data_IF_780348886471
#
_entry.id   IF_780348886471
#
_cell.length_a   1.000
_cell.length_b   1.000
_cell.length_c   1.000
_cell.angle_alpha   90.00
_cell.angle_beta   90.00
_cell.angle_gamma   90.00
#
_symmetry.space_group_name_H-M   'P 1'
#
loop_
_entity.id
_entity.type
_entity.pdbx_description
1 polymer ?
#
# COMPACT_ATOMS: atom_id res chain seq x y z
N UNK A 1 18.35 -3.47 25.67
CA UNK A 1 17.31 -4.13 24.91
C UNK A 1 16.47 -3.43 24.86
N UNK A 2 15.73 -2.85 23.67
CA UNK A 2 14.70 -2.07 23.40
C UNK A 2 13.45 -2.91 24.31
N UNK A 3 13.44 -3.67 24.59
CA UNK A 3 12.19 -4.92 25.12
C UNK A 3 12.20 -4.55 26.79
N UNK A 4 13.28 -3.72 27.22
CA UNK A 4 12.95 -3.30 28.73
C UNK A 4 12.14 -2.59 29.41
N UNK A 5 11.86 -1.52 28.08
CA UNK A 5 11.08 -0.29 28.64
C UNK A 5 9.43 -0.37 28.06
N UNK A 6 8.75 -0.60 29.76
CA UNK A 6 7.48 -0.87 29.38
C UNK A 6 6.63 0.04 28.90
N UNK A 7 6.13 -0.52 27.64
CA UNK A 7 5.04 0.09 27.28
C UNK A 7 4.07 -0.36 27.38
N UNK A 8 2.56 0.33 27.26
CA UNK A 8 1.14 0.14 27.77
C UNK A 8 0.85 -0.90 26.60
N UNK A 9 0.41 -2.24 26.81
CA UNK A 9 0.13 -3.09 25.46
C UNK A 9 -1.04 -2.78 24.98
N UNK A 10 -1.97 -1.63 24.82
CA UNK A 10 -2.47 -0.90 24.08
C UNK A 10 -1.89 0.38 22.99
N UNK A 11 -0.50 0.33 23.35
CA UNK A 11 0.22 1.35 22.79
C UNK A 11 0.55 0.75 21.49
N UNK A 12 0.62 0.07 21.21
CA UNK A 12 1.78 -0.60 20.33
C UNK A 12 1.15 -1.28 19.05
N UNK A 13 0.12 -0.46 18.54
CA UNK A 13 -0.37 -1.09 17.17
C UNK A 13 -0.62 0.22 16.21
N UNK A 14 -0.21 1.64 16.45
CA UNK A 14 -0.03 2.26 15.46
C UNK A 14 0.99 2.31 14.12
N UNK A 15 0.15 2.29 12.87
CA UNK A 15 0.92 2.64 12.16
C UNK A 15 2.28 3.69 12.22
N UNK A 16 3.49 3.73 12.68
CA UNK A 16 4.32 3.73 13.21
C UNK A 16 5.20 4.99 12.34
N UNK A 17 5.01 4.73 10.72
CA UNK A 17 6.23 5.10 10.24
C UNK A 17 4.78 5.54 8.81
N UNK A 18 3.94 6.43 8.53
CA UNK A 18 3.36 6.90 7.52
C UNK A 18 4.24 8.00 7.16
N UNK A 19 4.85 8.34 5.64
CA UNK A 19 5.66 9.01 4.90
C UNK A 19 4.87 9.65 4.44
N UNK A 20 4.32 10.84 4.73
CA UNK A 20 3.94 11.99 3.88
C UNK A 20 5.17 12.17 2.77
N UNK A 21 5.19 12.44 1.41
CA UNK A 21 5.91 12.70 0.65
C UNK A 21 6.47 14.98 1.72
N UNK A 22 7.59 14.63 1.50
CA UNK A 22 8.62 16.21 1.66
C UNK A 22 8.04 17.38 1.16
N UNK A 23 7.52 17.04 -0.05
CA UNK A 23 7.27 17.85 -0.95
C UNK A 23 5.81 18.45 -0.99
N UNK A 24 4.79 18.04 0.16
CA UNK A 24 3.76 18.53 0.50
C UNK A 24 3.60 19.50 1.19
N UNK A 25 2.84 20.51 0.79
CA UNK A 25 3.03 22.02 1.32
C UNK A 25 1.56 22.84 1.36
N UNK A 26 0.91 22.77 2.44
CA UNK A 26 -0.05 23.44 2.66
C UNK A 26 -1.62 22.32 2.86
N UNK A 27 -2.71 22.53 3.36
CA UNK A 27 -3.96 21.94 3.77
C UNK A 27 -4.43 21.40 2.20
N UNK A 28 -4.32 22.00 1.05
CA UNK A 28 -4.61 22.12 -0.11
C UNK A 28 -4.18 21.08 -1.08
N UNK A 29 -3.02 19.94 -0.65
CA UNK A 29 -2.49 19.46 -1.25
C UNK A 29 -3.05 18.21 -1.38
N UNK A 30 -3.87 18.18 -2.61
CA UNK A 30 -4.38 16.73 -3.14
C UNK A 30 -3.37 15.24 -3.28
N UNK A 31 -3.87 14.35 -2.75
CA UNK A 31 -2.87 13.05 -2.65
C UNK A 31 -4.01 12.15 -3.42
N UNK A 32 -3.29 11.79 -3.90
CA UNK A 32 -3.05 10.74 -5.54
C UNK A 32 -3.20 9.58 -4.73
N UNK A 33 -1.99 9.43 -4.31
CA UNK A 33 -2.54 7.58 -3.85
C UNK A 33 -1.85 7.14 -2.60
N UNK A 34 -2.56 6.40 -2.01
CA UNK A 34 -1.77 5.28 -0.53
C UNK A 34 -1.05 4.47 -1.21
N UNK A 35 -0.04 4.19 -0.93
CA UNK A 35 1.23 2.90 -1.07
C UNK A 35 1.05 2.53 0.40
N UNK A 36 0.82 0.93 -0.03
CA UNK A 36 0.97 0.27 1.24
C UNK A 36 1.84 -0.84 1.30
N UNK A 37 2.85 -0.97 1.70
CA UNK A 37 3.80 -1.23 1.76
C UNK A 37 4.81 -2.62 3.18
N UNK A 38 5.20 -3.13 3.20
CA UNK A 38 5.98 -4.37 4.28
C UNK A 38 7.46 -4.49 3.64
N UNK A 39 8.89 -4.46 4.19
CA UNK A 39 9.84 -5.36 4.41
C UNK A 39 10.40 -4.75 2.78
N UNK A 40 10.71 -5.44 2.02
CA UNK A 40 11.46 -5.57 0.55
C UNK A 40 10.47 -4.38 -0.22
N UNK A 41 9.39 -4.05 -0.13
CA UNK A 41 8.50 -3.86 -1.37
C UNK A 41 8.16 -2.19 -0.58
N UNK A 42 8.43 -2.13 0.82
CA UNK A 42 8.38 -0.67 1.50
C UNK A 42 9.82 -0.04 0.66
N UNK A 43 10.88 -0.61 0.43
CA UNK A 43 12.20 0.30 -0.12
C UNK A 43 11.55 0.68 -1.71
N UNK A 44 10.82 -0.08 -1.92
CA UNK A 44 10.76 0.01 -3.19
C UNK A 44 9.33 1.18 -3.92
N UNK A 45 8.02 1.46 -2.50
CA UNK A 45 7.17 1.98 -2.47
C UNK A 45 7.98 3.37 -2.26
N UNK A 46 8.85 3.82 -1.36
CA UNK A 46 9.63 4.97 -1.38
C UNK A 46 9.95 5.55 -2.35
N UNK A 47 11.08 4.58 -3.05
CA UNK A 47 12.02 5.41 -4.25
C UNK A 47 10.99 5.31 -4.96
N UNK A 48 9.52 4.85 -5.39
CA UNK A 48 8.53 5.43 -6.42
C UNK A 48 7.95 6.54 -5.86
N UNK A 49 7.36 6.90 -4.50
CA UNK A 49 7.17 8.15 -3.65
C UNK A 49 8.27 9.37 -4.87
N UNK A 50 9.74 8.99 -4.13
CA UNK A 50 10.48 9.89 -4.61
C UNK A 50 10.60 10.44 -6.01
N UNK A 51 10.18 9.32 -7.20
CA UNK A 51 9.95 9.50 -8.21
C UNK A 51 8.07 10.19 -9.00
N UNK A 52 7.85 10.01 -8.34
CA UNK A 52 5.81 10.47 -8.50
C UNK A 52 6.33 11.80 -8.08
N UNK A 53 6.59 12.05 -6.72
CA UNK A 53 6.92 13.48 -6.43
C UNK A 53 7.57 14.38 -7.25
N UNK A 54 8.43 14.34 -8.17
CA UNK A 54 9.30 14.81 -9.16
C UNK A 54 8.09 15.15 -10.45
N UNK A 55 6.76 14.50 -10.65
CA UNK A 55 5.79 14.59 -11.24
C UNK A 55 4.97 15.51 -10.61
N UNK A 56 5.23 16.24 -9.34
CA UNK A 56 3.77 16.66 -8.74
C UNK A 56 2.88 15.85 -8.31
N UNK A 57 2.88 14.16 -8.38
CA UNK A 57 2.06 13.68 -7.86
C UNK A 57 2.19 13.49 -6.34
N UNK A 58 1.54 13.30 -5.45
CA UNK A 58 1.93 13.06 -4.60
C UNK A 58 1.01 11.75 -3.70
N UNK A 59 1.62 10.76 -2.92
CA UNK A 59 1.84 9.55 -2.17
C UNK A 59 1.79 9.61 -0.76
N UNK A 60 0.81 9.00 -0.30
CA UNK A 60 1.35 8.55 1.36
C UNK A 60 1.98 6.91 1.10
N UNK A 61 3.13 6.96 1.84
CA UNK A 61 3.44 5.44 1.85
C UNK A 61 3.47 4.86 3.14
N UNK A 62 2.34 4.18 3.25
CA UNK A 62 2.30 3.11 4.79
C UNK A 62 3.04 2.00 4.61
N UNK A 63 4.09 2.37 6.02
CA UNK A 63 4.66 0.69 6.17
C UNK A 63 3.98 0.00 7.21
N UNK A 64 3.43 -1.26 6.88
CA UNK A 64 2.64 -1.72 7.35
C UNK A 64 3.03 -3.05 8.31
N UNK A 65 3.84 -2.68 9.29
CA UNK A 65 4.76 -3.38 10.31
C UNK A 65 4.29 -4.56 10.30
N UNK A 66 2.96 -4.67 11.05
CA UNK A 66 2.17 -6.07 11.41
C UNK A 66 0.87 -5.75 10.33
N UNK A 67 0.87 -7.57 9.85
CA UNK A 67 -0.48 -7.61 9.24
C UNK A 67 -1.32 -8.00 9.93
N UNK A 68 -0.93 -8.70 11.11
CA UNK A 68 -1.83 -8.76 12.47
C UNK A 68 -1.02 -8.94 13.54
N UNK A 69 -2.03 -7.95 14.41
CA UNK A 69 -3.34 -7.30 14.40
C UNK A 69 -2.45 -5.65 13.31
N UNK A 70 -3.86 -5.84 12.96
CA UNK A 70 -3.77 -4.73 11.60
C UNK A 70 -4.08 -3.12 12.18
N UNK A 71 -3.97 -2.05 12.12
CA UNK A 71 -4.26 -0.97 12.48
C UNK A 71 -5.15 -0.21 11.23
N UNK A 72 -6.56 -0.74 11.23
CA UNK A 72 -7.89 -0.92 10.49
C UNK A 72 -8.15 1.10 10.85
N UNK A 73 -8.12 1.57 11.80
CA UNK A 73 -8.70 2.77 12.10
C UNK A 73 -7.63 3.49 10.96
N UNK A 74 -6.17 3.72 11.27
CA UNK A 74 -5.45 4.16 10.68
C UNK A 74 -5.95 4.10 9.02
N UNK A 75 -5.72 2.71 8.77
CA UNK A 75 -5.73 2.81 7.52
C UNK A 75 -7.52 3.14 7.14
N UNK A 76 -7.93 3.54 7.60
CA UNK A 76 -9.30 3.94 6.87
C UNK A 76 -9.04 5.50 6.88
N UNK A 77 -9.42 6.03 7.53
CA UNK A 77 -8.63 7.45 7.80
C UNK A 77 -7.39 8.04 6.36
N UNK A 78 -6.75 7.20 6.18
CA UNK A 78 -5.81 7.30 4.63
C UNK A 78 -6.90 7.32 3.50
N UNK A 79 -7.13 5.86 3.19
CA UNK A 79 -7.93 5.92 2.78
C UNK A 79 -8.78 6.61 2.18
N UNK A 80 -9.74 7.27 2.77
CA UNK A 80 -10.60 8.38 2.54
C UNK A 80 -10.47 9.48 2.24
N UNK A 81 -8.68 10.16 2.28
CA UNK A 81 -8.01 11.48 1.81
C UNK A 81 -7.67 10.68 0.35
N UNK A 82 -7.76 9.56 -0.30
CA UNK A 82 -6.96 9.17 -0.99
C UNK A 82 -8.13 8.54 -2.19
N UNK A 83 -7.74 9.03 -3.69
CA UNK A 83 -8.38 7.87 -4.65
C UNK A 83 -7.77 6.74 -5.35
N UNK A 84 -6.44 6.46 -5.17
CA UNK A 84 -5.66 5.39 -5.64
C UNK A 84 -5.23 4.37 -4.37
N UNK A 85 -5.68 3.29 -4.14
CA UNK A 85 -4.93 2.42 -2.73
C UNK A 85 -4.40 1.23 -3.73
N UNK A 86 -2.83 0.94 -3.28
CA UNK A 86 -1.92 0.27 -4.06
C UNK A 86 -1.30 -0.63 -2.81
N UNK A 87 -1.97 -1.63 -3.14
CA UNK A 87 -0.66 -2.55 -1.84
C UNK A 87 -0.24 -3.68 -3.08
N UNK A 88 1.20 -3.59 -2.13
CA UNK A 88 2.25 -3.57 -2.90
C UNK A 88 3.38 -5.30 -2.03
N UNK A 89 3.45 -6.23 -2.15
CA UNK A 89 3.99 -7.13 -1.32
C UNK A 89 5.05 -8.35 -2.00
N UNK A 90 5.91 -8.56 -1.46
CA UNK A 90 6.73 -9.89 -1.74
C UNK A 90 6.46 -11.15 -1.11
N UNK A 91 4.66 -11.23 -1.66
CA UNK A 91 3.95 -12.62 -1.04
C UNK A 91 3.02 -12.96 -2.68
N UNK A 92 2.78 -14.34 -2.08
CA UNK A 92 1.69 -14.98 -2.97
C UNK A 92 0.33 -13.92 -2.79
N UNK A 93 -0.68 -13.64 -3.69
CA UNK A 93 -2.31 -13.19 -3.20
C UNK A 93 -3.12 -13.42 -2.21
N UNK A 94 -3.10 -14.57 -1.74
CA UNK A 94 -3.69 -14.87 -0.62
C UNK A 94 -3.18 -15.63 0.78
N UNK A 95 -3.89 -14.73 1.52
CA UNK A 95 -3.59 -14.96 3.12
C UNK A 95 -2.33 -13.76 3.87
N UNK A 96 -2.17 -12.71 2.47
CA UNK A 96 -1.08 -11.86 2.86
C UNK A 96 -1.52 -10.02 3.32
N UNK A 97 -0.61 -9.48 3.05
CA UNK A 97 -1.11 -7.88 3.74
C UNK A 97 -2.49 -7.79 2.49
N UNK A 98 -2.18 -7.90 1.12
CA UNK A 98 -3.37 -7.91 0.30
C UNK A 98 -4.68 -7.68 0.81
N UNK A 99 -4.94 -8.97 0.99
CA UNK A 99 -6.31 -9.70 1.57
C UNK A 99 -6.41 -8.69 2.86
N UNK A 100 -5.64 -9.13 3.75
CA UNK A 100 -5.98 -8.36 5.17
C UNK A 100 -6.35 -6.48 4.81
N UNK A 101 -5.62 -5.47 4.31
CA UNK A 101 -5.51 -4.73 3.54
C UNK A 101 -6.95 -4.03 3.06
N UNK A 102 -7.73 -5.27 2.17
CA UNK A 102 -8.56 -5.37 1.16
C UNK A 102 -9.65 -5.37 2.36
N UNK A 103 -9.56 -6.25 3.37
CA UNK A 103 -10.25 -6.72 4.32
C UNK A 103 -11.34 -4.95 4.93
N UNK A 104 -10.66 -4.60 5.31
CA UNK A 104 -10.72 -3.59 6.20
C UNK A 104 -11.13 -2.33 5.02
N UNK A 105 -10.33 -2.09 3.82
CA UNK A 105 -10.87 -1.38 3.22
C UNK A 105 -12.25 -1.56 2.13
N UNK A 106 -12.75 -2.41 1.82
CA UNK A 106 -13.95 -2.72 0.72
C UNK A 106 -14.60 -3.65 1.67
N UNK A 107 -14.26 -3.73 3.38
CA UNK A 107 -15.71 -4.49 3.70
C UNK A 107 -15.70 -6.03 3.37
N UNK A 108 -15.23 -6.50 2.69
CA UNK A 108 -15.57 -7.89 1.61
C UNK A 108 -14.56 -9.23 2.10
N UNK A 109 -14.79 -9.82 3.02
CA UNK A 109 -14.28 -11.09 3.47
C UNK A 109 -13.46 -11.27 2.46
N UNK A 110 -13.63 -11.12 0.88
CA UNK A 110 -12.50 -11.88 -0.29
C UNK A 110 -12.85 -10.59 -1.01
N UNK A 111 -11.56 -10.32 -1.67
CA UNK A 111 -11.07 -9.72 -2.98
C UNK A 111 -12.49 -9.22 -3.71
N UNK A 112 -13.35 -8.17 -3.96
CA UNK A 112 -13.96 -7.60 -5.10
C UNK A 112 -13.32 -7.14 -6.07
N UNK A 113 -12.67 -8.15 -7.13
CA UNK A 113 -11.55 -7.70 -7.93
C UNK A 113 -12.25 -7.09 -8.92
N UNK A 114 -11.64 -5.91 -9.57
CA UNK A 114 -11.70 -4.76 -10.56
C UNK A 114 -11.48 -5.77 -11.90
N UNK A 115 -11.95 -6.56 -12.45
CA UNK A 115 -11.79 -7.24 -13.92
C UNK A 115 -12.41 -5.87 -15.00
N UNK A 116 -11.64 -5.72 -15.71
CA UNK A 116 -12.28 -5.03 -16.65
C UNK A 116 -13.90 -5.33 -17.42
N UNK A 117 -14.92 -3.93 -16.73
CA UNK A 117 -16.08 -4.65 -17.50
C UNK A 117 -17.14 -4.24 -16.12
N UNK A 118 -17.06 -4.70 -15.26
CA UNK A 118 -18.39 -4.16 -14.18
C UNK A 118 -18.68 -2.79 -13.22
N UNK A 119 -19.66 -2.77 -13.85
CA UNK A 119 -20.61 -1.52 -12.96
C UNK A 119 -21.35 -1.69 -12.09
N UNK A 120 -21.22 -1.24 -11.07
CA UNK A 120 -21.66 -1.11 -9.86
C UNK A 120 -22.12 0.72 -9.73
N UNK A 121 -23.14 1.10 -10.24
CA UNK A 121 -22.64 2.49 -9.73
C UNK A 121 -24.35 2.54 -9.00
N UNK A 122 -22.81 3.12 -7.69
CA UNK A 122 -23.88 3.48 -6.68
C UNK A 122 -22.74 4.59 -5.83
N UNK A 123 -22.72 5.67 -6.67
CA UNK A 123 -22.06 7.58 -5.92
C UNK A 123 -21.03 7.23 -5.38
N UNK A 124 -20.38 6.45 -5.19
CA UNK A 124 -18.82 6.37 -4.12
C UNK A 124 -18.16 6.78 -5.23
N UNK A 125 -17.39 7.76 -4.43
CA UNK A 125 -16.15 8.54 -5.37
C UNK A 125 -15.48 7.66 -5.82
N UNK A 126 -15.00 7.02 -7.19
CA UNK A 126 -14.61 5.87 -7.56
C UNK A 126 -13.29 5.94 -6.94
N UNK A 127 -12.65 5.17 -5.87
CA UNK A 127 -11.49 4.43 -5.27
C UNK A 127 -11.23 3.37 -6.36
N UNK A 128 -10.23 3.48 -6.36
CA UNK A 128 -9.21 2.27 -6.99
C UNK A 128 -8.35 1.34 -5.91
N UNK A 129 -8.54 0.01 -5.94
CA UNK A 129 -7.74 -0.46 -5.11
C UNK A 129 -6.85 -1.57 -6.19
N UNK A 130 -5.60 -1.24 -5.94
CA UNK A 130 -4.52 -2.18 -6.72
C UNK A 130 -3.81 -2.87 -5.89
N UNK A 131 -3.93 -4.60 -6.02
CA UNK A 131 -2.89 -5.24 -5.13
C UNK A 131 -1.81 -5.56 -6.00
N UNK A 132 -0.64 -5.68 -5.93
CA UNK A 132 0.68 -6.22 -6.51
C UNK A 132 1.06 -7.06 -5.60
N UNK A 133 1.45 -8.32 -6.07
CA UNK A 133 1.86 -9.47 -5.71
C UNK A 133 2.48 -10.84 -6.15
N UNK A 134 3.12 -11.53 -5.52
CA UNK A 134 3.86 -12.66 -6.53
C UNK A 134 2.66 -13.20 -6.95
N UNK A 135 2.98 -13.66 -8.37
CA UNK A 135 1.70 -14.69 -9.01
C UNK A 135 2.55 -15.38 -10.36
N UNK A 136 3.41 -15.15 -10.23
CA UNK A 136 4.40 -16.33 -11.36
C UNK A 136 5.18 -17.52 -10.80
N UNK A 137 5.60 -18.21 -11.31
CA UNK A 137 6.56 -19.51 -10.14
C UNK A 137 7.73 -19.15 -10.36
N UNK A 138 8.38 -19.52 -9.11
CA UNK A 138 9.51 -18.77 -8.49
C UNK A 138 10.76 -19.26 -9.57
N UNK A 139 11.66 -19.03 -9.77
CA UNK A 139 12.91 -18.29 -10.14
C UNK A 139 14.32 -17.98 -9.78
N UNK A 140 15.43 -18.14 -10.31
CA UNK A 140 16.90 -17.68 -9.53
C UNK A 140 17.09 -16.21 -10.89
N UNK A 141 17.48 -15.45 -9.89
CA UNK A 141 17.84 -14.25 -10.51
C UNK A 141 18.31 -13.01 -9.43
N UNK A 142 19.26 -11.96 -9.87
CA UNK A 142 19.40 -11.36 -8.53
C UNK A 142 17.89 -10.47 -7.76
N UNK A 143 17.92 -9.99 -6.53
CA UNK A 143 16.59 -9.56 -5.81
C UNK A 143 15.89 -8.53 -6.44
N UNK A 144 16.38 -7.28 -7.54
CA UNK A 144 16.16 -6.65 -8.67
C UNK A 144 15.39 -6.91 -9.67
N UNK A 145 15.97 -8.23 -10.12
CA UNK A 145 15.48 -8.59 -11.70
C UNK A 145 14.18 -9.46 -10.93
N UNK A 146 13.89 -10.48 -9.94
CA UNK A 146 13.08 -11.23 -9.65
C UNK A 146 11.79 -9.94 -9.22
N UNK A 147 12.07 -9.06 -8.26
CA UNK A 147 11.18 -7.96 -7.90
C UNK A 147 10.37 -7.28 -9.34
N UNK A 148 11.38 -6.98 -10.26
CA UNK A 148 10.88 -6.73 -11.81
C UNK A 148 10.05 -7.72 -12.41
N UNK A 149 10.40 -8.96 -12.06
CA UNK A 149 9.95 -10.70 -12.87
C UNK A 149 8.47 -10.75 -11.96
N UNK A 150 8.16 -10.03 -10.78
CA UNK A 150 6.80 -10.04 -10.39
C UNK A 150 6.18 -9.19 -10.60
N UNK A 151 6.33 -8.46 -11.19
CA UNK A 151 5.96 -6.50 -10.90
C UNK A 151 5.44 -5.61 -9.87
N UNK A 152 6.31 -6.29 -8.99
CA UNK A 152 6.51 -5.31 -6.83
C UNK A 152 7.23 -4.54 -7.17
N UNK A 153 8.13 -4.14 -8.03
CA UNK A 153 9.21 -3.04 -7.63
C UNK A 153 8.27 -1.37 -8.00
N UNK A 154 9.27 -0.89 -8.20
CA UNK A 154 8.99 0.77 -8.39
C UNK A 154 8.68 1.16 -9.40
N UNK A 155 8.64 0.62 -10.56
CA UNK A 155 8.23 0.68 -11.56
C UNK A 155 6.95 0.67 -11.97
N UNK A 156 6.24 -0.84 -11.21
CA UNK A 156 5.29 -1.52 -11.35
C UNK A 156 4.28 -0.22 -10.51
N UNK A 157 4.67 -0.36 -9.34
CA UNK A 157 3.75 0.82 -8.41
C UNK A 157 3.76 2.24 -9.31
N UNK A 158 4.36 2.79 -9.77
CA UNK A 158 4.23 4.12 -10.57
C UNK A 158 3.48 3.62 -11.69
N UNK A 159 3.40 2.54 -12.35
CA UNK A 159 2.52 2.27 -13.57
C UNK A 159 1.10 2.31 -13.00
N UNK A 160 0.58 1.75 -11.82
CA UNK A 160 -0.80 1.67 -11.30
C UNK A 160 -1.01 3.03 -11.06
N UNK A 161 -0.03 4.20 -10.99
CA UNK A 161 -0.76 5.27 -10.38
C UNK A 161 -0.49 6.53 -11.24
N UNK A 162 -0.20 6.85 -12.32
CA UNK A 162 -0.10 7.30 -13.56
C UNK A 162 -0.60 6.77 -14.45
#
# INVERSE_FOLDING_TARGET
DLWSKGGNPEDNHTIENHRLDPLLRGDDTKINALIVAAGITLHEALKAQKILAKKKIYTIVVDLYSVKPLDSKTLLELAKKTKHIVVVEDHYEAGGIGEAVASVILGTPTLRRRTPGSSNDSGQARMTFTHLCVRKEPRSGTPEELLRYEEIDAEAIIKTIV
#
